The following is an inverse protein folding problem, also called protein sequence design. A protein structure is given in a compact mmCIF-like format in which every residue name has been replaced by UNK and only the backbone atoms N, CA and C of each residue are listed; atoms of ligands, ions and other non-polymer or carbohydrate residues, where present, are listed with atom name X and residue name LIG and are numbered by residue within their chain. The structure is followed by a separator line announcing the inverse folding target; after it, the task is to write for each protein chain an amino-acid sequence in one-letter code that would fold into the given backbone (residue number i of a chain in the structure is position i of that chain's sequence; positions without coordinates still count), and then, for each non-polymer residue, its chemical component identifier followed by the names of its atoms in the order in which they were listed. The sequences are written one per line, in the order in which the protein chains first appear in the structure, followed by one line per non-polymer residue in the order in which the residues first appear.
data_IF_305514739564
#
_entry.id   IF_305514739564
#
_cell.length_a   1.000
_cell.length_b   1.000
_cell.length_c   1.000
_cell.angle_alpha   90.00
_cell.angle_beta   90.00
_cell.angle_gamma   90.00
#
_symmetry.space_group_name_H-M   'P 1'
#
loop_
_entity.id
_entity.type
_entity.pdbx_description
1 polymer ?
#
# COMPACT_ATOMS: atom_id res chain seq x y z
N UNK A 1 -8.97 -5.36 -14.95
CA UNK A 1 -7.99 -6.03 -14.05
C UNK A 1 -6.71 -5.34 -13.59
N UNK A 2 -6.74 -5.54 -12.39
CA UNK A 2 -5.26 -4.60 -11.50
C UNK A 2 -4.47 -5.50 -10.89
N UNK A 3 -3.57 -4.91 -10.55
CA UNK A 3 -2.58 -5.84 -10.41
C UNK A 3 -1.33 -4.94 -10.08
N UNK A 4 -1.01 -5.30 -8.35
CA UNK A 4 0.13 -4.17 -7.87
C UNK A 4 0.58 -4.95 -6.89
N UNK A 5 2.05 -4.68 -6.40
CA UNK A 5 2.56 -5.36 -5.25
C UNK A 5 2.58 -4.20 -3.89
N UNK A 6 2.03 -3.02 -4.47
CA UNK A 6 1.07 -2.29 -3.25
C UNK A 6 -0.03 -2.21 -3.40
N UNK A 7 -1.07 -1.29 -3.37
CA UNK A 7 -2.48 -1.18 -3.63
C UNK A 7 -2.62 -1.00 -5.41
N UNK A 8 -3.56 -1.94 -5.85
CA UNK A 8 -4.20 -1.85 -6.65
C UNK A 8 -5.80 -1.62 -6.99
N UNK A 9 -6.03 -0.36 -7.55
CA UNK A 9 -6.73 0.56 -7.01
C UNK A 9 -7.81 0.57 -8.64
N UNK A 10 -9.01 0.12 -8.68
CA UNK A 10 -10.07 1.11 -10.08
C UNK A 10 -11.02 2.01 -9.36
N UNK A 11 -10.62 3.35 -10.02
CA UNK A 11 -11.83 4.18 -9.24
C UNK A 11 -12.67 4.40 -10.29
N UNK A 12 -14.15 4.43 -9.89
CA UNK A 12 -15.23 5.58 -10.52
C UNK A 12 -15.29 6.80 -10.83
N UNK A 13 -15.36 7.25 -11.91
CA UNK A 13 -14.92 8.74 -12.50
C UNK A 13 -16.31 9.07 -12.25
N UNK A 14 -17.04 8.36 -12.39
CA UNK A 14 -18.70 9.17 -11.45
C UNK A 14 -18.98 8.92 -10.35
N UNK A 15 -19.42 9.83 -9.39
CA UNK A 15 -19.80 9.89 -7.95
C UNK A 15 -21.33 9.38 -7.88
N UNK A 16 -21.43 8.58 -6.65
CA UNK A 16 -22.99 8.29 -7.01
C UNK A 16 -23.55 8.78 -5.19
N UNK A 17 -25.20 8.90 -5.13
CA UNK A 17 -25.01 9.55 -4.09
C UNK A 17 -26.70 9.19 -3.71
N UNK A 18 -26.98 9.50 -2.37
CA UNK A 18 -28.46 8.71 -2.07
C UNK A 18 -27.95 7.24 -1.62
N UNK A 19 -29.10 6.94 -1.49
CA UNK A 19 -29.23 5.23 -1.79
C UNK A 19 -29.05 5.12 -3.19
N UNK A 20 -28.19 3.52 -2.87
CA UNK A 20 -27.24 2.86 -3.90
C UNK A 20 -26.96 1.42 -3.87
N UNK A 21 -26.75 0.98 -5.21
CA UNK A 21 -26.80 0.11 -4.51
C UNK A 21 -25.39 -0.30 -5.54
N UNK A 22 -24.13 -1.04 -5.05
CA UNK A 22 -23.11 -1.49 -6.31
C UNK A 22 -22.78 -2.71 -6.15
N UNK A 23 -23.05 -3.56 -7.53
CA UNK A 23 -23.35 -5.15 -8.15
C UNK A 23 -21.68 -5.28 -8.52
N UNK A 24 -21.36 -6.08 -8.14
CA UNK A 24 -19.81 -6.05 -8.56
C UNK A 24 -19.12 -7.82 -8.85
N UNK A 25 -18.72 -8.17 -9.89
CA UNK A 25 -17.97 -9.82 -9.92
C UNK A 25 -16.95 -9.48 -10.06
N UNK A 26 -15.94 -10.17 -8.75
CA UNK A 26 -14.41 -10.13 -8.63
C UNK A 26 -14.27 -11.45 -8.69
N UNK A 27 -12.75 -11.22 -9.29
CA UNK A 27 -11.83 -12.39 -8.87
C UNK A 27 -10.67 -12.56 -8.89
N UNK A 28 -10.05 -13.54 -8.19
CA UNK A 28 -8.47 -13.19 -7.97
C UNK A 28 -7.93 -13.43 -9.55
N UNK A 29 -7.08 -13.24 -8.84
CA UNK A 29 -5.86 -13.41 -10.93
C UNK A 29 -4.62 -14.25 -10.39
N UNK A 30 -4.57 -14.77 -11.70
CA UNK A 30 -2.86 -15.27 -11.14
C UNK A 30 -1.75 -14.65 -11.00
N UNK A 31 -0.76 -14.67 -9.81
CA UNK A 31 -0.20 -14.68 -9.19
C UNK A 31 1.29 -15.53 -10.33
N UNK A 32 2.23 -14.97 -11.08
CA UNK A 32 2.84 -15.90 -11.91
C UNK A 32 4.22 -15.88 -11.16
N UNK A 33 4.89 -17.30 -10.23
CA UNK A 33 6.11 -17.43 -10.38
C UNK A 33 6.89 -18.05 -11.73
N UNK A 34 7.96 -18.65 -11.73
CA UNK A 34 8.99 -19.21 -12.90
C UNK A 34 8.61 -20.79 -12.63
N UNK A 35 7.97 -21.41 -11.86
CA UNK A 35 7.53 -22.72 -11.41
C UNK A 35 5.99 -23.04 -11.78
N UNK A 36 5.18 -22.23 -11.30
CA UNK A 36 3.71 -22.84 -10.28
C UNK A 36 2.61 -20.81 -11.09
N UNK A 37 1.24 -21.29 -11.29
CA UNK A 37 0.46 -20.03 -11.13
C UNK A 37 0.09 -20.23 -9.68
N UNK A 38 -0.45 -19.22 -9.06
CA UNK A 38 -0.87 -19.03 -7.22
C UNK A 38 -1.77 -18.34 -7.36
N UNK A 39 -2.43 -18.28 -5.99
CA UNK A 39 -3.51 -17.06 -6.05
C UNK A 39 -3.37 -16.68 -4.27
N UNK A 40 -3.52 -15.59 -4.53
CA UNK A 40 -3.45 -14.80 -3.63
C UNK A 40 -4.92 -14.70 -2.67
N UNK A 41 -5.17 -15.34 -1.83
CA UNK A 41 -6.54 -15.46 -1.33
C UNK A 41 -6.94 -14.23 -0.28
N UNK A 42 -6.67 -13.23 -0.21
CA UNK A 42 -7.06 -12.28 0.49
C UNK A 42 -7.45 -10.90 0.13
N UNK A 43 -7.72 -10.44 0.74
CA UNK A 43 -7.78 -8.85 0.04
C UNK A 43 -8.61 -8.12 -0.97
N UNK A 44 -9.43 -8.94 -1.53
CA UNK A 44 -10.86 -8.77 -2.30
C UNK A 44 -12.02 -7.65 -2.29
N UNK A 45 -11.47 -6.28 -2.28
CA UNK A 45 -12.33 -5.46 -1.85
C UNK A 45 -13.11 -4.52 -2.63
N UNK A 46 -14.03 -3.96 -1.85
CA UNK A 46 -15.19 -3.27 -2.72
C UNK A 46 -15.63 -1.96 -1.71
N UNK A 47 -15.31 -0.93 -1.62
CA UNK A 47 -15.24 0.33 -1.33
C UNK A 47 -16.17 1.51 -1.98
N UNK A 48 -17.21 2.04 -1.94
CA UNK A 48 -18.42 3.07 -1.95
C UNK A 48 -18.55 3.92 -1.02
N UNK A 49 -19.21 4.91 -1.74
CA UNK A 49 -19.63 6.64 -0.80
C UNK A 49 -17.84 6.85 -0.67
N UNK A 50 -17.14 6.68 -1.52
CA UNK A 50 -15.47 7.03 -1.41
C UNK A 50 -15.14 8.61 -1.60
N UNK A 51 -14.02 9.33 -1.25
CA UNK A 51 -14.24 10.41 -1.69
C UNK A 51 -13.07 10.42 -3.48
N UNK A 52 -13.34 9.54 -3.93
CA UNK A 52 -12.29 9.03 -5.12
C UNK A 52 -10.56 8.88 -4.94
N UNK A 53 -10.04 9.12 -4.09
CA UNK A 53 -8.63 8.73 -3.83
C UNK A 53 -8.38 8.08 -3.13
N UNK A 54 -8.76 8.14 -1.92
CA UNK A 54 -8.99 7.43 -0.63
C UNK A 54 -9.86 6.01 -0.16
N UNK A 55 -9.58 5.07 -0.80
CA UNK A 55 -10.33 3.65 -0.38
C UNK A 55 -11.11 3.82 0.95
N UNK A 56 -10.05 4.48 1.96
CA UNK A 56 -11.04 3.73 3.26
C UNK A 56 -11.46 5.27 3.81
N UNK A 57 -11.98 5.86 3.00
CA UNK A 57 -12.85 7.50 3.37
C UNK A 57 -14.35 6.85 3.16
N UNK A 58 -14.70 6.28 2.43
CA UNK A 58 -15.88 5.58 2.41
C UNK A 58 -16.82 4.42 3.31
N UNK A 59 -17.34 3.61 2.81
CA UNK A 59 -17.54 2.18 2.96
C UNK A 59 -17.03 1.14 2.92
N UNK A 60 -15.63 0.07 3.24
CA UNK A 60 -15.04 -0.75 2.73
C UNK A 60 -15.38 -1.69 3.21
N UNK A 61 -16.06 -2.65 2.39
CA UNK A 61 -15.92 -4.11 2.46
C UNK A 61 -14.95 -5.02 2.59
N UNK A 62 -13.90 -5.61 3.43
CA UNK A 62 -12.71 -5.94 3.34
C UNK A 62 -13.03 -7.75 3.28
N UNK A 63 -13.15 -8.22 1.95
CA UNK A 63 -13.21 -9.66 2.22
C UNK A 63 -11.81 -10.36 1.92
N UNK A 64 -11.63 -10.90 3.31
CA UNK A 64 -10.84 -11.99 3.45
C UNK A 64 -9.50 -11.17 4.01
N UNK A 65 -10.10 -9.87 4.73
CA UNK A 65 -9.06 -9.08 5.79
C UNK A 65 -8.00 -10.12 6.70
N UNK A 66 -7.02 -8.99 7.10
CA UNK A 66 -5.97 -9.95 7.51
C UNK A 66 -5.15 -11.38 7.92
N UNK A 67 -4.70 -11.35 6.42
CA UNK A 67 -4.56 -12.39 5.77
C UNK A 67 -5.49 -13.60 5.63
N UNK A 68 -7.09 -13.17 5.30
CA UNK A 68 -7.88 -13.96 5.61
C UNK A 68 -8.37 -14.77 6.37
N UNK A 69 -7.81 -13.88 7.34
CA UNK A 69 -8.49 -14.36 9.09
C UNK A 69 -10.02 -14.25 9.17
N UNK A 70 -10.59 -12.90 8.68
CA UNK A 70 -12.02 -11.37 8.29
C UNK A 70 -12.47 -11.48 7.55
N UNK A 71 -13.61 -11.09 7.56
CA UNK A 71 -14.20 -10.02 6.28
C UNK A 71 -14.94 -8.94 7.61
N UNK A 72 -14.97 -7.60 6.81
CA UNK A 72 -14.76 -6.76 7.18
C UNK A 72 -15.74 -5.87 6.86
N UNK A 73 -16.83 -5.17 7.64
CA UNK A 73 -16.79 -3.46 6.86
C UNK A 73 -16.93 -2.37 7.73
N UNK A 74 -16.21 -1.56 7.15
CA UNK A 74 -15.49 -0.32 7.33
C UNK A 74 -16.34 0.94 7.35
N UNK A 75 -16.45 2.24 8.33
CA UNK A 75 -17.06 3.38 7.56
C UNK A 75 -15.61 4.44 8.15
N UNK A 76 -14.73 4.97 7.16
CA UNK A 76 -13.73 5.88 7.44
C UNK A 76 -12.79 5.30 8.02
N UNK A 77 -12.58 4.07 7.97
CA UNK A 77 -11.47 3.09 8.42
C UNK A 77 -12.02 2.69 9.24
N UNK A 78 -12.92 2.69 10.18
CA UNK A 78 -13.22 2.19 11.32
C UNK A 78 -14.06 0.69 11.43
N UNK A 79 -14.10 -0.21 11.84
CA UNK A 79 -14.47 -1.40 11.90
C UNK A 79 -15.97 -1.03 12.43
N UNK A 80 -16.92 -1.86 11.40
CA UNK A 80 -18.53 -1.37 11.86
C UNK A 80 -19.24 -2.95 11.87
N UNK A 81 -18.85 -3.31 11.36
CA UNK A 81 -19.16 -5.15 11.17
C UNK A 81 -17.66 -6.04 10.90
N UNK A 82 -18.14 -7.29 11.51
CA UNK A 82 -16.71 -8.19 11.17
C UNK A 82 -17.36 -9.67 11.12
N UNK A 83 -17.08 -10.34 10.47
CA UNK A 83 -17.36 -12.10 10.80
C UNK A 83 -15.90 -12.69 10.63
N UNK A 84 -16.08 -13.82 11.17
CA UNK A 84 -14.85 -14.92 10.92
C UNK A 84 -15.67 -15.94 10.50
N UNK A 85 -16.62 -16.16 9.86
CA UNK A 85 -17.10 -17.30 9.30
C UNK A 85 -16.46 -17.64 7.94
N UNK A 86 -16.76 -18.98 8.08
CA UNK A 86 -16.25 -19.68 6.96
C UNK A 86 -16.82 -19.68 5.21
N UNK A 87 -17.94 -18.97 5.34
CA UNK A 87 -18.65 -19.14 4.18
C UNK A 87 -18.37 -17.66 3.69
N UNK A 88 -17.90 -16.48 4.13
CA UNK A 88 -17.71 -15.02 3.92
C UNK A 88 -16.27 -14.80 4.17
N UNK A 89 -15.18 -15.85 3.55
CA UNK A 89 -14.04 -15.66 3.81
C UNK A 89 -13.29 -16.79 2.17
N UNK A 90 -12.82 -16.58 1.61
CA UNK A 90 -11.65 -17.38 1.01
C UNK A 90 -12.03 -18.97 1.67
N UNK A 91 -12.06 -20.07 0.77
CA UNK A 91 -11.33 -21.21 1.55
C UNK A 91 -9.93 -21.46 1.60
N UNK A 92 -9.85 -22.37 3.06
CA UNK A 92 -8.65 -21.99 3.28
C UNK A 92 -7.75 -23.48 2.71
N UNK A 93 -6.90 -23.13 1.95
CA UNK A 93 -6.51 -24.69 1.23
C UNK A 93 -5.52 -24.27 0.12
N UNK A 94 -4.64 -24.95 -0.60
CA UNK A 94 -3.95 -24.87 -1.58
C UNK A 94 -4.19 -25.11 -3.25
N UNK A 95 -5.15 -25.70 -3.28
CA UNK A 95 -5.98 -26.24 -4.60
C UNK A 95 -6.65 -24.90 -5.49
N UNK A 96 -5.76 -24.68 -6.58
CA UNK A 96 -5.73 -23.41 -7.40
C UNK A 96 -7.07 -23.84 -7.60
N UNK A 97 -7.93 -24.83 -8.05
CA UNK A 97 -9.45 -24.91 -8.83
C UNK A 97 -10.41 -24.67 -7.52
N UNK A 98 -9.63 -24.51 -6.08
CA UNK A 98 -11.04 -23.98 -5.38
C UNK A 98 -11.05 -22.48 -5.73
N UNK A 99 -10.44 -21.88 -6.27
CA UNK A 99 -9.71 -20.05 -6.85
C UNK A 99 -9.81 -19.77 -7.76
N UNK A 100 -9.70 -20.72 -8.93
CA UNK A 100 -9.44 -20.46 -10.36
C UNK A 100 -10.88 -20.49 -10.73
N UNK A 101 -10.84 -20.00 -11.68
CA UNK A 101 -11.94 -19.21 -12.10
C UNK A 101 -13.87 -18.63 -11.70
N UNK A 102 -13.41 -18.94 -10.18
CA UNK A 102 -14.58 -18.55 -9.47
C UNK A 102 -14.63 -16.98 -9.98
N UNK A 103 -15.71 -16.39 -9.51
CA UNK A 103 -16.48 -15.44 -9.78
C UNK A 103 -17.41 -15.01 -8.40
N UNK A 104 -16.53 -13.77 -7.41
CA UNK A 104 -17.31 -13.71 -6.26
C UNK A 104 -18.29 -12.44 -6.20
N UNK A 105 -19.57 -12.66 -6.28
CA UNK A 105 -20.24 -11.86 -6.29
C UNK A 105 -20.38 -11.28 -5.14
N UNK A 106 -20.31 -9.95 -5.66
CA UNK A 106 -20.66 -8.46 -3.94
C UNK A 106 -22.41 -7.73 -4.55
N UNK A 107 -23.15 -7.73 -3.38
CA UNK A 107 -23.80 -6.75 -3.51
C UNK A 107 -24.06 -5.93 -2.63
N UNK A 108 -23.27 -4.54 -2.00
CA UNK A 108 -23.51 -3.57 -1.02
C UNK A 108 -24.74 -2.41 -1.59
N UNK A 109 -25.07 -2.22 -0.58
CA UNK A 109 -26.65 -1.27 -0.21
C UNK A 109 -26.59 -0.75 0.83
N UNK A 110 -26.80 0.77 0.54
CA UNK A 110 -26.55 1.94 1.43
C UNK A 110 -28.64 2.70 1.12
N UNK A 111 -29.41 2.19 2.00
CA UNK A 111 -30.61 2.92 1.96
C UNK A 111 -30.81 3.72 3.48
N UNK A 112 -31.05 4.81 3.03
CA UNK A 112 -30.71 5.99 4.30
C UNK A 112 -29.68 5.88 5.14
N UNK A 113 -29.86 5.27 6.49
CA UNK A 113 -29.34 4.62 7.53
C UNK A 113 -28.50 3.41 7.40
N UNK A 114 -29.32 2.32 6.83
CA UNK A 114 -28.61 0.96 6.59
C UNK A 114 -27.81 0.72 5.06
N UNK A 115 -26.80 -0.03 5.86
CA UNK A 115 -25.55 -0.87 5.01
C UNK A 115 -25.81 -1.77 5.25
N UNK A 116 -26.24 -2.60 3.49
CA UNK A 116 -26.62 -4.10 3.70
C UNK A 116 -25.12 -4.72 2.83
N UNK A 117 -24.34 -5.63 2.90
CA UNK A 117 -23.70 -6.38 2.03
C UNK A 117 -23.99 -7.57 1.77
N UNK A 118 -23.98 -8.38 0.92
CA UNK A 118 -24.17 -9.54 0.27
C UNK A 118 -22.90 -10.47 -0.57
N UNK A 119 -22.77 -11.07 -0.06
CA UNK A 119 -21.93 -12.16 -0.74
C UNK A 119 -22.67 -13.10 -1.36
N UNK A 120 -22.33 -13.72 -2.66
CA UNK A 120 -22.95 -15.00 -3.63
C UNK A 120 -24.93 -15.06 -3.49
N UNK A 121 -25.27 -13.72 -3.22
CA UNK A 121 -26.65 -13.48 -2.47
C UNK A 121 -27.28 -13.88 -1.02
N UNK A 122 -25.95 -14.36 -0.36
CA UNK A 122 -26.51 -14.22 0.72
C UNK A 122 -25.91 -12.97 1.91
N UNK A 123 -26.97 -12.47 3.10
CA UNK A 123 -26.07 -11.13 3.90
C UNK A 123 -24.87 -12.18 4.61
N UNK A 124 -23.92 -11.09 4.05
CA UNK A 124 -22.81 -11.01 5.09
C UNK A 124 -23.05 -10.40 6.57
N UNK A 125 -23.02 -8.70 5.98
CA UNK A 125 -23.80 -7.50 6.97
C UNK A 125 -24.86 -6.87 7.08
N UNK A 126 -25.32 -6.65 7.54
CA UNK A 126 -26.80 -5.56 7.62
C UNK A 126 -26.79 -4.42 9.40
N UNK A 127 -26.27 -3.10 8.61
CA UNK A 127 -25.55 -2.46 9.99
C UNK A 127 -26.72 -1.20 9.45
N UNK A 128 -27.01 -0.68 11.01
CA UNK A 128 -27.33 0.90 11.30
C UNK A 128 -26.46 1.36 11.19
N UNK A 129 -26.14 2.68 10.31
CA UNK A 129 -25.29 3.50 10.67
C UNK A 129 -26.12 4.74 10.87
N UNK A 130 -25.98 5.34 12.23
CA UNK A 130 -26.26 7.11 12.62
C UNK A 130 -26.00 7.95 12.08
N UNK A 131 -24.79 7.55 11.39
CA UNK A 131 -24.41 8.85 10.72
C UNK A 131 -24.12 8.38 9.31
N UNK A 132 -25.00 8.47 7.92
CA UNK A 132 -24.61 7.76 6.98
C UNK A 132 -23.62 8.63 6.48
N UNK A 133 -23.36 7.81 5.24
CA UNK A 133 -22.64 8.98 4.33
C UNK A 133 -22.93 8.84 3.02
N UNK A 134 -23.33 10.53 2.62
CA UNK A 134 -24.04 10.62 1.80
C UNK A 134 -24.01 10.03 0.35
N UNK A 135 -22.62 10.15 0.03
CA UNK A 135 -22.28 9.72 -1.38
C UNK A 135 -20.44 9.30 -1.88
N UNK A 136 -20.44 9.21 -2.96
CA UNK A 136 -18.92 8.98 -3.48
C UNK A 136 -18.99 8.38 -4.47
N UNK A 137 -17.43 7.93 -4.79
CA UNK A 137 -16.51 7.33 -5.34
C UNK A 137 -16.87 5.21 -5.48
N UNK A 138 -16.88 4.68 -6.39
CA UNK A 138 -16.59 3.23 -6.35
C UNK A 138 -15.50 3.02 -6.37
N UNK A 139 -14.58 2.20 -5.72
CA UNK A 139 -13.66 1.77 -5.68
C UNK A 139 -13.45 0.18 -5.67
N UNK A 140 -12.53 -0.62 -6.60
CA UNK A 140 -12.36 -2.28 -6.26
C UNK A 140 -10.70 -2.36 -6.17
N UNK A 141 -10.38 -2.86 -5.15
CA UNK A 141 -9.12 -2.86 -4.63
C UNK A 141 -8.80 -4.01 -4.40
N UNK A 142 -7.60 -4.19 -3.84
CA UNK A 142 -6.57 -5.23 -3.45
C UNK A 142 -5.19 -4.60 -2.87
N UNK A 143 -4.05 -5.52 -2.40
CA UNK A 143 -3.08 -4.84 -1.81
C UNK A 143 -2.50 -6.30 -1.81
N UNK A 144 -1.40 -5.90 -2.59
CA UNK A 144 -0.07 -6.93 -2.68
C UNK A 144 -0.61 -7.89 -3.52
N UNK A 145 -1.43 -7.98 -4.34
CA UNK A 145 -2.29 -9.22 -4.95
C UNK A 145 -3.03 -8.17 -6.57
N UNK A 146 -3.32 -9.38 -6.92
CA UNK A 146 -4.29 -9.27 -8.29
C UNK A 146 -5.62 -9.66 -8.45
N UNK A 147 -6.44 -8.74 -9.00
CA UNK A 147 -7.59 -8.98 -9.43
C UNK A 147 -8.20 -8.78 -10.44
N UNK A 148 -9.47 -9.66 -11.12
CA UNK A 148 -10.20 -9.15 -12.45
C UNK A 148 -11.62 -9.25 -12.07
N UNK A 149 -12.32 -8.01 -13.16
CA UNK A 149 -13.51 -7.74 -12.58
C UNK A 149 -14.42 -7.65 -14.18
N UNK A 150 -15.16 -9.12 -13.92
CA UNK A 150 -15.99 -9.05 -15.05
C UNK A 150 -17.26 -8.27 -15.54
N UNK A 151 -18.05 -7.52 -14.70
CA UNK A 151 -19.34 -6.98 -14.15
C UNK A 151 -19.18 -5.84 -12.68
N UNK A 152 -19.08 -4.61 -13.24
CA UNK A 152 -19.92 -3.78 -12.05
C UNK A 152 -21.29 -3.31 -12.61
N UNK A 153 -22.01 -2.89 -11.52
CA UNK A 153 -23.41 -1.74 -11.98
C UNK A 153 -23.41 -0.95 -10.95
N UNK A 154 -23.57 -0.44 -11.33
CA UNK A 154 -24.04 0.78 -9.90
C UNK A 154 -25.59 1.64 -9.93
N UNK A 155 -26.55 1.38 -9.40
CA UNK A 155 -27.66 2.11 -9.53
C UNK A 155 -27.50 3.01 -8.08
N UNK A 156 -28.02 4.42 -8.36
CA UNK A 156 -28.22 5.60 -7.16
C UNK A 156 -28.89 6.48 -7.48
N UNK A 157 -29.71 6.97 -6.33
CA UNK A 157 -30.85 8.35 -6.56
C UNK A 157 -30.20 9.26 -7.92
N UNK A 158 -28.84 9.87 -7.71
CA UNK A 158 -27.79 10.45 -8.21
C UNK A 158 -27.01 10.08 -8.53
N UNK A 159 -26.11 10.56 -10.01
CA UNK A 159 -24.84 10.56 -10.13
C UNK A 159 -24.76 11.37 -11.11
N UNK A 160 -23.49 11.97 -10.24
CA UNK A 160 -22.43 12.95 -11.26
C UNK A 160 -21.26 12.30 -11.72
N UNK A 161 -20.62 12.82 -12.95
CA UNK A 161 -19.40 13.09 -13.14
C UNK A 161 -18.52 13.69 -12.59
N UNK A 162 -17.02 13.31 -12.21
CA UNK A 162 -16.39 14.14 -11.62
C UNK A 162 -15.06 13.02 -11.74
N UNK A 163 -14.57 13.90 -12.59
CA UNK A 163 -12.63 13.36 -13.49
C UNK A 163 -11.97 13.79 -12.53
N UNK A 164 -11.87 14.57 -12.16
CA UNK A 164 -11.03 15.59 -11.41
C UNK A 164 -10.10 14.39 -10.40
N UNK A 165 -10.84 13.43 -10.00
CA UNK A 165 -9.91 12.53 -9.43
C UNK A 165 -8.76 11.62 -10.14
N UNK A 166 -8.71 12.20 -11.39
CA UNK A 166 -7.96 11.74 -12.71
C UNK A 166 -6.65 12.81 -13.56
N UNK A 167 -6.04 13.30 -12.64
CA UNK A 167 -5.21 14.05 -13.12
C UNK A 167 -3.62 13.99 -12.42
N UNK A 168 -2.65 13.24 -13.56
CA UNK A 168 -1.18 13.23 -13.29
C UNK A 168 -0.69 14.59 -13.57
N UNK A 169 0.22 14.97 -12.17
CA UNK A 169 1.27 16.23 -12.28
C UNK A 169 2.51 15.28 -11.73
N UNK A 170 3.33 14.86 -12.90
CA UNK A 170 4.30 14.38 -12.58
C UNK A 170 5.86 15.03 -11.85
N UNK A 171 5.51 15.99 -11.25
CA UNK A 171 6.10 16.94 -10.84
C UNK A 171 7.67 17.60 -11.35
N UNK A 172 8.52 17.95 -10.39
CA UNK A 172 9.88 18.37 -11.01
C UNK A 172 10.73 16.91 -11.63
N UNK A 173 10.96 16.76 -12.85
CA UNK A 173 11.57 15.76 -13.34
C UNK A 173 13.07 16.31 -13.25
N UNK A 174 13.56 17.07 -12.48
CA UNK A 174 14.94 17.92 -12.14
C UNK A 174 15.42 17.13 -10.78
N UNK A 175 14.64 16.34 -9.97
CA UNK A 175 14.84 16.04 -8.58
C UNK A 175 16.11 15.11 -8.54
N UNK A 176 16.94 15.04 -7.41
CA UNK A 176 18.16 13.90 -7.61
C UNK A 176 17.34 12.74 -7.35
N UNK A 177 16.17 12.99 -6.37
CA UNK A 177 15.83 11.73 -5.83
C UNK A 177 14.60 11.12 -6.99
N UNK A 178 14.05 9.67 -7.15
CA UNK A 178 12.97 9.46 -8.47
C UNK A 178 12.26 8.72 -7.14
N UNK A 179 11.30 8.86 -7.64
CA UNK A 179 9.88 8.42 -7.35
C UNK A 179 9.96 6.95 -7.26
N UNK A 180 9.41 6.29 -6.56
CA UNK A 180 9.66 4.69 -6.57
C UNK A 180 8.37 4.45 -7.02
N UNK A 181 7.22 5.19 -7.20
CA UNK A 181 5.95 5.21 -7.76
C UNK A 181 5.36 6.45 -8.21
N UNK A 182 5.73 6.50 -9.57
CA UNK A 182 5.66 8.14 -10.33
C UNK A 182 4.10 8.53 -10.35
N UNK A 183 3.14 7.61 -10.01
CA UNK A 183 1.66 7.93 -10.12
C UNK A 183 1.17 8.09 -9.27
N UNK A 184 1.63 7.72 -7.90
CA UNK A 184 1.30 8.21 -6.28
C UNK A 184 2.52 9.38 -5.45
N UNK A 185 3.55 9.32 -5.84
CA UNK A 185 4.47 10.23 -5.56
C UNK A 185 5.18 11.50 -6.48
N UNK A 186 5.12 12.82 -5.59
CA UNK A 186 4.89 14.03 -6.28
C UNK A 186 6.32 14.53 -5.87
N UNK A 187 7.18 15.33 -6.57
CA UNK A 187 8.38 15.62 -6.04
C UNK A 187 8.86 17.33 -6.65
N UNK A 188 8.95 18.01 -5.49
CA UNK A 188 9.28 19.67 -5.97
C UNK A 188 10.78 19.29 -5.32
N UNK A 189 11.43 20.26 -5.95
CA UNK A 189 12.95 21.02 -5.65
C UNK A 189 12.11 22.27 -4.91
N UNK A 190 13.41 22.46 -3.37
CA UNK A 190 13.51 23.51 -2.61
C UNK A 190 15.17 23.60 -2.02
N UNK A 191 15.77 24.71 -2.64
CA UNK A 191 16.98 24.92 -2.45
C UNK A 191 17.94 23.53 -2.83
N UNK A 192 18.38 22.58 -1.16
CA UNK A 192 19.03 21.81 -1.51
C UNK A 192 18.27 20.45 -0.92
N UNK A 193 16.99 20.43 -0.78
CA UNK A 193 16.16 19.66 -0.11
C UNK A 193 15.14 18.98 -1.34
N UNK A 194 14.63 18.06 -1.39
CA UNK A 194 14.02 17.14 -2.55
C UNK A 194 12.52 17.19 -1.22
N UNK A 195 11.27 18.07 -1.32
CA UNK A 195 9.95 18.07 -0.79
C UNK A 195 9.57 16.22 -1.73
N UNK A 196 8.85 15.38 -1.08
CA UNK A 196 8.09 14.16 -1.36
C UNK A 196 6.81 14.45 -0.73
N UNK A 197 5.83 14.55 -1.82
CA UNK A 197 4.19 14.19 -1.80
C UNK A 197 3.38 13.18 -1.92
N UNK A 198 2.76 12.90 -1.04
CA UNK A 198 1.49 11.81 -1.16
C UNK A 198 1.05 12.36 -2.33
N UNK A 199 0.35 11.66 -3.26
CA UNK A 199 0.26 12.61 -4.80
C UNK A 199 -2.03 11.91 -4.35
N UNK A 200 -1.67 10.80 -3.52
CA UNK A 200 -3.04 9.66 -3.37
C UNK A 200 -2.74 9.27 -1.70
N UNK A 201 -4.02 8.43 -1.53
CA UNK A 201 -4.06 7.90 -0.03
C UNK A 201 -3.96 6.48 -0.14
N UNK A 202 -3.21 6.54 0.85
CA UNK A 202 -2.63 4.97 1.02
C UNK A 202 -1.10 5.10 -0.34
N UNK A 203 -0.48 3.15 -0.48
CA UNK A 203 0.94 3.53 -1.67
C UNK A 203 2.22 3.40 -0.46
N UNK A 204 3.48 3.22 -1.35
CA UNK A 204 4.51 3.31 -0.08
C UNK A 204 5.26 5.11 0.38
N UNK A 205 4.79 6.00 -0.23
CA UNK A 205 5.15 6.88 -0.87
C UNK A 205 6.75 7.10 -0.12
N UNK A 206 7.33 6.30 -1.22
CA UNK A 206 8.74 6.33 -1.82
C UNK A 206 9.49 7.17 -2.75
N UNK A 207 10.76 7.35 -2.50
CA UNK A 207 11.48 7.41 -3.07
C UNK A 207 12.91 6.63 -3.37
N UNK A 208 13.50 6.93 -4.42
CA UNK A 208 15.06 6.34 -4.33
C UNK A 208 16.01 6.79 -4.75
N UNK A 209 17.46 6.43 -4.81
CA UNK A 209 18.33 6.85 -5.31
C UNK A 209 19.92 6.09 -5.18
N UNK A 210 20.70 5.70 -6.09
CA UNK A 210 21.52 5.04 -6.03
C UNK A 210 23.06 5.62 -6.09
N UNK A 211 24.27 5.00 -4.74
CA UNK A 211 25.68 5.89 -4.88
C UNK A 211 26.28 4.66 -4.56
N UNK A 212 27.85 5.11 -5.34
CA UNK A 212 28.56 4.29 -5.04
C UNK A 212 29.76 4.64 -3.91
N UNK A 213 29.74 4.01 -2.71
CA UNK A 213 30.17 3.97 -1.68
C UNK A 213 30.88 2.78 -1.72
N UNK A 214 32.21 3.16 -0.54
CA UNK A 214 33.18 2.20 0.02
C UNK A 214 32.95 2.00 1.45
N UNK A 215 31.72 0.94 2.11
CA UNK A 215 31.45 1.37 3.34
C UNK A 215 32.64 0.53 4.46
N UNK A 216 34.02 0.02 3.99
CA UNK A 216 34.85 -0.08 4.83
C UNK A 216 35.71 1.21 5.50
N UNK A 217 35.47 2.14 4.27
CA UNK A 217 36.17 3.55 4.22
C UNK A 217 35.68 4.94 5.07
N UNK A 218 34.28 5.05 4.48
CA UNK A 218 33.49 5.58 4.69
C UNK A 218 32.43 5.35 5.49
N UNK A 219 31.45 4.11 6.43
CA UNK A 219 30.69 3.33 7.18
C UNK A 219 29.22 4.94 7.46
N UNK A 220 29.44 5.79 7.38
CA UNK A 220 28.67 6.37 8.24
C UNK A 220 27.66 7.37 7.57
N UNK A 221 26.47 6.94 7.60
CA UNK A 221 25.70 8.11 6.23
C UNK A 221 25.17 9.14 6.99
N UNK A 222 25.10 10.38 6.54
CA UNK A 222 24.46 11.42 7.11
C UNK A 222 23.45 11.74 5.96
N UNK A 223 21.70 11.51 6.05
CA UNK A 223 20.99 11.81 5.22
C UNK A 223 20.47 12.65 5.97
N UNK A 224 20.34 14.03 5.36
CA UNK A 224 19.31 14.93 5.29
C UNK A 224 17.84 14.26 5.53
N UNK A 225 17.16 14.42 6.36
CA UNK A 225 16.11 13.58 6.42
C UNK A 225 15.07 14.86 7.91
N UNK A 226 13.43 15.16 7.08
CA UNK A 226 12.57 15.34 8.08
C UNK A 226 11.05 14.84 7.96
N UNK A 227 11.34 14.05 9.12
CA UNK A 227 9.56 13.34 8.75
C UNK A 227 9.07 13.61 10.13
N UNK A 228 7.80 14.29 9.44
CA UNK A 228 7.11 14.61 10.57
C UNK A 228 5.28 14.05 10.05
N UNK A 229 4.90 13.24 10.71
CA UNK A 229 3.67 12.84 10.17
C UNK A 229 3.73 11.74 9.40
N UNK A 230 4.68 12.09 8.32
CA UNK A 230 4.85 10.94 7.31
C UNK A 230 5.77 9.36 8.32
N UNK A 231 4.63 8.45 7.96
CA UNK A 231 5.22 7.03 8.03
C UNK A 231 6.12 6.46 6.62
N UNK A 232 7.59 6.35 6.82
CA UNK A 232 8.40 5.97 6.30
C UNK A 232 9.54 5.14 6.80
N UNK A 233 10.44 4.38 6.40
CA UNK A 233 11.12 3.58 6.48
C UNK A 233 12.48 3.71 5.61
N UNK A 234 13.64 3.58 6.57
CA UNK A 234 15.08 3.50 5.16
C UNK A 234 15.44 1.90 4.84
N UNK A 235 14.76 1.43 3.36
CA UNK A 235 15.20 0.81 2.72
C UNK A 235 16.62 0.64 2.33
N UNK A 236 17.63 -0.41 2.50
CA UNK A 236 18.79 -0.38 1.47
C UNK A 236 19.00 -1.33 0.89
N UNK A 237 19.65 -1.21 -0.11
CA UNK A 237 20.35 -2.62 -0.89
C UNK A 237 21.20 -2.87 -1.80
N UNK A 238 22.32 -3.51 -1.39
CA UNK A 238 23.23 -3.37 -1.53
C UNK A 238 23.81 -5.10 -2.22
N UNK A 239 23.72 -4.73 -3.26
CA UNK A 239 24.34 -6.16 -4.38
C UNK A 239 22.43 -6.86 -4.53
N UNK A 240 22.61 -8.55 -3.82
CA UNK A 240 21.07 -8.47 -4.00
C UNK A 240 20.93 -8.85 -2.31
N UNK A 241 21.59 -8.51 -1.12
CA UNK A 241 21.12 -8.01 -0.02
C UNK A 241 20.15 -7.02 0.06
N UNK A 242 19.21 -7.00 1.25
CA UNK A 242 18.52 -5.86 1.54
C UNK A 242 18.14 -5.83 3.14
N UNK A 243 18.41 -4.71 3.51
CA UNK A 243 18.38 -3.64 4.77
C UNK A 243 17.45 -3.00 5.06
N UNK A 244 17.06 -2.91 6.26
CA UNK A 244 15.65 -1.85 6.59
C UNK A 244 16.30 -1.17 8.13
N UNK A 245 16.33 0.20 7.67
CA UNK A 245 16.33 0.75 9.38
C UNK A 245 15.08 1.20 9.67
N UNK A 246 14.71 0.93 10.99
CA UNK A 246 13.05 1.75 10.86
C UNK A 246 13.80 3.33 11.74
N UNK A 247 12.10 3.95 10.80
CA UNK A 247 12.24 5.58 11.45
C UNK A 247 11.00 6.23 11.91
N UNK A 248 10.19 5.62 11.37
CA UNK A 248 8.45 6.26 11.86
C UNK A 248 7.60 5.39 11.12
N UNK A 249 7.73 4.41 10.26
CA UNK A 249 6.45 3.30 10.17
C UNK A 249 6.59 2.17 10.92
N UNK A 250 5.87 1.45 11.12
CA UNK A 250 5.92 -0.09 11.68
C UNK A 250 6.82 -1.01 11.12
N UNK A 251 7.20 -1.87 11.39
CA UNK A 251 7.95 -2.98 10.37
C UNK A 251 7.52 -4.35 10.78
N UNK A 252 6.47 -4.79 10.78
CA UNK A 252 5.55 -5.66 11.18
C UNK A 252 4.77 -5.78 9.81
N UNK A 253 3.94 -6.98 9.58
CA UNK A 253 2.81 -6.89 8.12
C UNK A 253 3.53 -6.63 6.60
N UNK A 254 5.03 -6.45 6.39
CA UNK A 254 5.99 -5.94 5.47
C UNK A 254 5.20 -7.06 4.68
N UNK A 255 4.58 -6.29 3.20
CA UNK A 255 4.71 -7.15 1.93
C UNK A 255 5.65 -7.18 0.92
N UNK A 256 6.67 -6.29 1.22
CA UNK A 256 7.53 -6.38 0.26
C UNK A 256 9.03 -5.42 0.59
N UNK A 257 9.98 -5.37 -0.02
CA UNK A 257 11.13 -4.72 0.35
C UNK A 257 10.98 -3.78 -0.97
N UNK A 258 11.00 -2.27 -0.51
CA UNK A 258 11.22 -1.24 -1.32
C UNK A 258 12.67 -1.71 -2.80
N UNK A 259 12.21 -1.62 -3.50
CA UNK A 259 13.25 -1.94 -4.46
C UNK A 259 13.35 -1.43 -5.97
N UNK A 260 14.02 -0.44 -6.66
CA UNK A 260 14.01 0.28 -8.14
C UNK A 260 13.81 -0.78 -8.69
N UNK A 261 12.15 -0.62 -9.61
CA UNK A 261 12.23 -2.00 -10.42
C UNK A 261 12.11 -3.70 -9.86
N UNK A 262 11.43 -4.07 -9.40
CA UNK A 262 11.40 -5.70 -8.73
C UNK A 262 10.38 -5.89 -10.04
N UNK A 263 10.43 -7.13 -10.62
CA UNK A 263 9.78 -7.73 -11.43
C UNK A 263 8.73 -7.85 -10.63
N UNK A 264 7.36 -8.61 -10.81
CA UNK A 264 6.72 -8.18 -10.29
C UNK A 264 6.00 -9.90 -9.61
N UNK A 265 7.60 -10.37 -8.84
CA UNK A 265 6.81 -11.73 -7.81
C UNK A 265 5.89 -10.76 -6.54
N UNK A 266 4.83 -11.40 -6.21
CA UNK A 266 4.07 -11.32 -5.40
C UNK A 266 4.43 -12.25 -4.68
N UNK A 267 4.35 -11.62 -2.85
CA UNK A 267 4.75 -12.89 -1.69
C UNK A 267 3.36 -13.26 -1.48
N UNK A 268 3.07 -14.45 -1.34
CA UNK A 268 2.54 -15.06 -0.70
C UNK A 268 2.15 -15.24 0.32
N UNK A 269 3.18 -14.98 1.37
CA UNK A 269 3.26 -14.25 3.04
C UNK A 269 3.57 -13.04 3.14
N UNK A 270 3.63 -12.09 4.51
CA UNK A 270 4.28 -11.13 4.88
C UNK A 270 5.54 -11.58 4.92
N UNK A 271 6.18 -10.66 4.16
CA UNK A 271 8.15 -10.86 4.78
C UNK A 271 8.18 -10.91 6.28
N UNK A 272 9.43 -11.77 6.88
CA UNK A 272 9.64 -12.17 7.59
C UNK A 272 11.24 -11.82 7.42
N UNK A 273 11.61 -11.39 8.85
CA UNK A 273 13.07 -11.35 9.23
C UNK A 273 14.29 -12.15 8.04
N UNK A 274 13.72 -13.62 8.19
CA UNK A 274 14.01 -15.05 7.93
C UNK A 274 14.09 -15.15 6.33
N UNK A 275 13.92 -14.09 5.51
CA UNK A 275 13.19 -14.26 4.01
C UNK A 275 13.19 -12.91 3.46
N UNK A 276 14.87 -12.38 3.28
CA UNK A 276 15.27 -11.29 2.07
C UNK A 276 15.23 -9.85 2.44
N UNK A 277 14.72 -9.70 3.90
CA UNK A 277 15.01 -8.00 4.47
C UNK A 277 15.05 -8.49 5.57
N UNK A 278 16.30 -7.78 6.05
CA UNK A 278 17.15 -7.56 7.35
C UNK A 278 17.06 -6.35 8.18
N UNK A 279 16.24 -6.56 8.96
CA UNK A 279 16.14 -5.02 10.08
C UNK A 279 17.36 -5.28 11.38
N UNK A 280 18.06 -4.19 10.55
CA UNK A 280 19.70 -3.35 11.01
C UNK A 280 19.72 -2.57 12.37
N UNK A 281 18.45 -2.29 12.32
CA UNK A 281 18.13 -0.62 13.91
C UNK A 281 17.19 -0.07 13.37
N UNK A 282 17.09 0.91 14.28
CA UNK A 282 16.14 1.59 14.45
C UNK A 282 16.83 3.33 14.63
N UNK A 283 16.28 4.01 13.62
CA UNK A 283 17.29 5.15 14.22
C UNK A 283 16.23 6.72 13.73
N UNK A 284 16.48 7.88 14.35
CA UNK A 284 15.17 9.33 14.49
C UNK A 284 16.21 9.94 13.54
N UNK A 285 15.85 10.81 12.73
CA UNK A 285 16.39 12.55 12.42
C UNK A 285 16.69 12.88 13.38
N UNK A 286 17.46 13.92 13.72
CA UNK A 286 17.68 15.30 14.59
C UNK A 286 17.76 16.21 14.31
N UNK A 287 17.24 17.26 14.32
CA UNK A 287 17.87 18.59 14.01
C UNK A 287 17.17 18.67 12.47
N UNK A 288 16.61 17.69 12.06
CA UNK A 288 16.92 17.36 10.39
C UNK A 288 17.85 16.44 9.77
N UNK A 289 18.33 15.64 10.30
CA UNK A 289 19.97 14.89 9.87
C UNK A 289 19.93 13.49 10.39
N UNK A 290 19.44 12.69 9.95
CA UNK A 290 19.58 10.73 10.51
C UNK A 290 21.18 10.39 10.14
N UNK A 291 21.83 10.40 11.07
CA UNK A 291 23.10 9.96 11.26
C UNK A 291 23.38 7.90 11.59
N UNK A 292 23.34 7.63 10.79
CA UNK A 292 23.76 5.75 10.85
C UNK A 292 25.20 5.26 10.84
N UNK A 293 25.72 4.68 11.65
CA UNK A 293 26.97 4.04 11.16
C UNK A 293 26.19 2.64 10.23
N UNK A 294 26.11 2.95 8.90
CA UNK A 294 25.74 1.87 8.02
C UNK A 294 26.53 0.47 8.30
N UNK A 295 27.72 0.65 8.11
CA UNK A 295 28.80 -0.40 8.38
C UNK A 295 28.73 -1.10 9.50
N UNK A 296 28.57 -0.27 10.40
CA UNK A 296 28.52 -1.25 12.13
C UNK A 296 26.97 -2.05 12.01
N UNK A 297 26.29 -1.74 11.78
CA UNK A 297 24.46 -2.12 11.62
C UNK A 297 24.59 -3.13 10.34
N UNK A 298 25.46 -3.27 9.65
CA UNK A 298 25.72 -4.37 8.18
C UNK A 298 26.47 -5.60 9.06
N UNK A 299 27.43 -4.92 9.71
CA UNK A 299 28.51 -6.16 10.10
C UNK A 299 28.25 -7.03 11.18
N UNK A 300 26.90 -6.11 12.50
CA UNK A 300 26.49 -7.29 13.25
C UNK A 300 25.14 -8.39 12.72
N UNK A 301 25.23 -8.02 11.08
CA UNK A 301 24.16 -9.37 10.62
C UNK A 301 24.92 -9.44 9.53
N UNK A 302 26.32 -10.00 9.03
CA UNK A 302 26.69 -9.64 8.13
C UNK A 302 28.49 -9.67 7.70
N UNK A 303 28.45 -9.58 6.61
CA UNK A 303 30.07 -8.66 6.06
C UNK A 303 30.03 -7.33 5.54
N UNK A 304 30.54 -6.63 5.70
CA UNK A 304 30.57 -5.35 5.14
C UNK A 304 31.72 -4.74 3.89
N UNK A 305 30.34 -4.81 2.68
CA UNK A 305 31.37 -4.82 1.78
C UNK A 305 32.64 -3.48 1.14
N UNK A 306 33.22 -3.56 1.11
CA UNK A 306 34.49 -2.65 0.18
C UNK A 306 33.26 -1.49 -0.58
N UNK A 307 33.98 -1.35 -1.52
CA UNK A 307 33.49 -0.53 -2.81
C UNK A 307 32.24 -0.80 -3.18
N UNK A 308 31.31 -0.35 -3.38
CA UNK A 308 29.67 -1.36 -3.52
C UNK A 308 28.61 -0.30 -4.21
N UNK A 309 27.94 -0.77 -5.16
CA UNK A 309 26.64 0.06 -5.09
C UNK A 309 25.51 0.12 -3.88
N UNK A 310 25.43 1.03 -2.86
CA UNK A 310 24.17 1.40 -2.00
C UNK A 310 23.00 2.13 -3.46
N UNK A 311 21.74 1.29 -2.60
CA UNK A 311 20.67 1.81 -3.27
C UNK A 311 19.78 2.41 -1.54
N UNK A 312 19.64 3.22 -1.98
CA UNK A 312 18.64 3.75 -0.32
C UNK A 312 17.34 4.24 -1.16
N UNK A 313 16.77 3.38 -0.30
CA UNK A 313 15.16 3.58 -1.05
C UNK A 313 14.11 4.33 0.94
N UNK A 314 13.37 5.82 0.98
CA UNK A 314 13.01 5.97 1.78
C UNK A 314 11.34 5.83 1.59
N UNK A 315 10.94 5.28 2.24
CA UNK A 315 9.17 5.09 2.01
C UNK A 315 8.50 4.07 2.83
N UNK A 316 7.56 3.95 3.21
CA UNK A 316 6.35 2.97 3.79
C UNK A 316 6.35 1.50 2.93
N UNK A 317 6.51 0.16 3.56
CA UNK A 317 6.17 -1.25 3.56
C UNK A 317 5.62 -1.86 4.28
N UNK A 318 5.30 -1.17 5.41
CA UNK A 318 3.97 -2.20 6.44
C UNK A 318 3.01 -1.99 5.84
N UNK A 319 2.13 -3.07 5.75
CA UNK A 319 0.59 -3.23 5.83
C UNK A 319 0.02 -3.53 7.38
N UNK A 320 0.77 -3.42 8.35
CA UNK A 320 -0.06 -3.25 9.51
C UNK A 320 -1.27 -2.55 9.72
N UNK A 321 -2.61 -2.52 9.94
CA UNK A 321 -3.40 -1.67 9.88
C UNK A 321 -3.87 -0.74 8.69
N UNK A 322 -3.53 -1.89 7.82
CA UNK A 322 -3.92 -1.43 6.21
C UNK A 322 -2.83 0.06 6.12
N UNK A 323 -1.61 0.29 6.39
CA UNK A 323 -1.71 1.38 6.05
C UNK A 323 -0.84 1.72 4.99
N UNK A 324 -1.19 0.70 3.68
CA UNK A 324 -0.53 0.95 2.29
C UNK A 324 -1.47 1.24 1.52
N UNK A 325 -3.23 1.46 2.39
CA UNK A 325 -4.49 1.62 1.29
C UNK A 325 -5.58 2.83 2.02
N UNK A 326 -4.68 3.72 2.90
CA UNK A 326 -5.06 4.80 2.94
C UNK A 326 -5.13 5.79 4.49
N UNK A 327 -5.66 6.46 4.85
CA UNK A 327 -5.84 7.45 5.81
C UNK A 327 -4.82 6.87 6.97
N UNK A 328 -5.04 5.52 7.64
CA UNK A 328 -4.15 5.28 8.90
C UNK A 328 -2.88 5.21 8.26
N UNK A 329 -2.01 5.12 7.39
CA UNK A 329 -1.26 5.44 6.93
C UNK A 329 -0.44 6.48 6.17
N UNK A 330 -0.21 6.81 5.18
CA UNK A 330 0.56 8.46 4.38
C UNK A 330 -0.64 8.52 3.27
N UNK A 331 -1.90 9.54 4.33
CA UNK A 331 -3.09 10.11 3.23
C UNK A 331 -2.47 10.87 2.16
N UNK A 332 -3.80 11.81 1.40
CA UNK A 332 -2.89 12.85 0.57
C UNK A 332 -2.70 13.52 1.04
N UNK A 333 -1.41 14.36 0.23
CA UNK A 333 -0.70 15.49 1.00
C UNK A 333 0.37 15.03 2.07
N UNK A 334 0.29 13.83 2.35
CA UNK A 334 1.68 13.79 3.57
C UNK A 334 2.60 13.82 2.95
N UNK A 335 3.56 14.81 4.03
CA UNK A 335 5.15 14.95 3.30
C UNK A 335 6.29 15.00 4.47
N UNK A 336 7.15 14.15 3.38
CA UNK A 336 8.84 14.78 4.02
C UNK A 336 9.79 15.12 3.08
N UNK A 337 10.78 15.25 3.75
CA UNK A 337 11.88 16.39 3.20
C UNK A 337 13.43 15.41 3.65
N UNK A 338 13.85 15.34 1.99
CA UNK A 338 14.98 14.60 1.53
C UNK A 338 16.19 15.31 0.77
N UNK A 339 17.66 15.12 1.37
CA UNK A 339 18.49 15.84 1.30
C UNK A 339 19.35 15.00 0.94
N UNK A 340 20.71 15.23 -0.35
CA UNK A 340 21.51 14.36 -0.96
C UNK A 340 22.31 13.91 -0.03
N UNK A 341 22.34 12.09 0.96
CA UNK A 341 23.18 12.24 1.29
C UNK A 341 24.86 12.15 1.80
N UNK A 342 25.68 12.25 2.48
CA UNK A 342 27.02 12.62 2.83
C UNK A 342 27.33 11.24 3.19
N UNK A 343 28.64 10.79 2.99
CA UNK A 343 29.15 9.47 3.42
C UNK A 343 30.89 10.39 4.45
N UNK A 344 31.04 9.65 5.55
CA UNK A 344 32.34 10.06 6.26
C UNK A 344 32.78 8.94 6.69
N UNK A 345 34.51 8.64 6.88
CA UNK A 345 34.78 7.90 7.52
C UNK A 345 34.35 7.71 9.17
N UNK A 346 34.82 7.28 10.67
CA UNK A 346 34.63 6.90 11.88
C UNK A 346 35.73 8.32 11.84
#
# INVERSE_FOLDING_TARGET
AGKSQNAAVLHSKRSFHGDQVVDAYLSLAAALSSQQQYYIRRDLNVSFCTNGYDVNSGYSVMFGADNNRVTQLRRKGVVIAETTDREFRFPIGTNHHEVHWRMWHFECRKEGTRVIVRYNGRTMFDVQDEEPLEGGHLALWTVANAFTVSRVTVAAERQALNPEVSWQDYGDLTSAWKPLDPDSVRLSTREALTDVENAVSGGTLGVWQAFSVNLQETPILELPLQVSGAKVNLHIQIGSATYLVAISAPTGQMMNCLKPKALARFSRSYLRADNGLKLIGSARPVAGLLVINLGEMINAVGSVPGSTMVTLTVGNSSNEEYLLVGTSGNPKGTRYTIGMPTWRGE
#
